data_IF_163269891000
#
_entry.id   IF_163269891000
#
_cell.length_a   1.000
_cell.length_b   1.000
_cell.length_c   1.000
_cell.angle_alpha   90.00
_cell.angle_beta   90.00
_cell.angle_gamma   90.00
#
_symmetry.space_group_name_H-M   'P 1'
#
loop_
_entity.id
_entity.type
_entity.pdbx_description
1 polymer ?
#
# COMPACT_ATOMS: atom_id res chain seq x y z
N UNK A 1 -24.37 -8.44 7.60
CA UNK A 1 -23.25 -7.72 8.07
C UNK A 1 -21.81 -8.84 7.24
N UNK A 2 -20.57 -8.53 7.13
CA UNK A 2 -19.82 -9.69 7.01
C UNK A 2 -19.47 -10.51 8.33
N UNK A 3 -19.12 -11.72 8.11
CA UNK A 3 -18.95 -12.49 8.83
C UNK A 3 -17.03 -12.15 9.43
N UNK A 4 -16.47 -12.68 10.61
CA UNK A 4 -15.54 -12.32 10.52
C UNK A 4 -14.56 -13.22 9.67
N UNK A 5 -14.23 -14.62 9.42
CA UNK A 5 -14.03 -15.09 7.81
C UNK A 5 -14.45 -14.62 6.84
N UNK A 6 -15.39 -13.71 6.42
CA UNK A 6 -15.43 -13.01 5.62
C UNK A 6 -14.65 -11.78 5.27
N UNK A 7 -14.32 -11.06 6.43
CA UNK A 7 -13.53 -9.94 7.09
C UNK A 7 -11.95 -10.43 6.78
N UNK A 8 -11.64 -11.70 7.24
CA UNK A 8 -10.26 -11.96 7.41
C UNK A 8 -10.03 -12.38 5.51
N UNK A 9 -10.53 -13.16 4.48
CA UNK A 9 -10.78 -13.41 3.76
C UNK A 9 -10.35 -12.39 2.74
N UNK A 10 -11.76 -10.79 2.68
CA UNK A 10 -11.03 -9.80 2.22
C UNK A 10 -9.95 -9.46 2.40
N UNK A 11 -9.51 -9.12 3.75
CA UNK A 11 -8.44 -8.35 3.89
C UNK A 11 -7.17 -9.12 3.58
N UNK A 12 -6.66 -10.49 3.53
CA UNK A 12 -5.93 -11.41 2.94
C UNK A 12 -5.49 -11.43 1.66
N UNK A 13 -6.76 -11.23 1.12
CA UNK A 13 -7.05 -10.77 -0.72
C UNK A 13 -5.73 -9.60 -1.31
N UNK A 14 -6.83 -8.70 -0.10
CA UNK A 14 -6.27 -6.85 -0.53
C UNK A 14 -4.28 -7.56 0.00
N UNK A 15 -4.26 -7.94 1.10
CA UNK A 15 -2.92 -7.87 1.18
C UNK A 15 -1.75 -9.17 0.75
N UNK A 16 -2.29 -9.37 -0.72
CA UNK A 16 -1.49 -10.93 -1.21
C UNK A 16 -0.30 -10.55 -1.59
N UNK A 17 -0.67 -9.38 -2.25
CA UNK A 17 0.71 -8.97 -2.89
C UNK A 17 2.25 -8.41 -1.83
N UNK A 18 1.57 -8.20 -0.91
CA UNK A 18 2.55 -7.99 0.58
C UNK A 18 2.95 -9.03 1.22
N UNK A 19 2.59 -10.18 1.00
CA UNK A 19 3.44 -11.11 1.48
C UNK A 19 3.16 -11.61 2.75
N UNK A 20 1.89 -10.84 3.27
CA UNK A 20 1.18 -11.22 4.69
C UNK A 20 0.60 -12.85 4.42
N UNK A 21 0.39 -13.52 5.36
CA UNK A 21 0.26 -14.99 5.55
C UNK A 21 -1.57 -14.45 6.50
N UNK A 22 -1.99 -15.62 6.13
CA UNK A 22 -3.55 -15.60 6.36
C UNK A 22 -3.97 -15.49 7.69
N UNK A 23 -2.70 -16.19 8.81
CA UNK A 23 -2.65 -16.12 10.06
C UNK A 23 -2.22 -14.99 10.69
N UNK A 24 -1.39 -13.68 10.05
CA UNK A 24 -0.98 -12.57 10.40
C UNK A 24 -2.10 -11.58 9.80
N UNK A 25 -3.06 -11.63 8.68
CA UNK A 25 -4.26 -11.04 8.53
C UNK A 25 -5.46 -11.41 9.66
N UNK A 26 -5.36 -12.59 9.92
CA UNK A 26 -6.40 -12.74 11.48
C UNK A 26 -5.82 -11.94 12.72
N UNK A 27 -4.69 -12.05 13.05
CA UNK A 27 -4.33 -11.02 14.05
C UNK A 27 -4.43 -9.57 14.18
N UNK A 28 -4.68 -9.16 12.82
CA UNK A 28 -5.08 -7.70 12.41
C UNK A 28 -6.21 -7.70 12.67
N UNK A 29 -6.65 -8.13 11.90
CA UNK A 29 -8.49 -8.61 12.19
C UNK A 29 -8.89 -8.28 13.28
N UNK A 30 -8.42 -9.12 14.18
CA UNK A 30 -8.48 -9.69 16.09
C UNK A 30 -8.12 -8.59 16.64
N UNK A 31 -7.01 -7.92 16.11
CA UNK A 31 -6.56 -6.46 16.93
C UNK A 31 -7.48 -5.51 16.87
N UNK A 32 -8.23 -5.19 15.71
CA UNK A 32 -9.18 -3.99 14.95
C UNK A 32 -10.65 -4.45 14.81
N UNK A 33 -11.04 -5.31 16.05
CA UNK A 33 -12.98 -5.83 15.10
C UNK A 33 -13.49 -4.97 14.93
N UNK A 34 -14.57 -4.91 14.15
CA UNK A 34 -15.76 -3.52 13.96
C UNK A 34 -15.15 -2.65 13.24
N UNK A 35 -13.99 -2.92 12.52
CA UNK A 35 -13.61 -1.84 11.59
C UNK A 35 -14.08 -1.66 9.90
N UNK A 36 -14.25 -0.94 9.50
CA UNK A 36 -14.73 -0.57 7.77
C UNK A 36 -13.64 -1.25 7.16
N UNK A 37 -13.50 -2.22 5.66
CA UNK A 37 -13.23 -2.36 4.99
C UNK A 37 -12.02 -1.48 4.32
N UNK A 38 -12.37 -0.04 4.58
CA UNK A 38 -11.64 0.77 4.26
C UNK A 38 -10.34 1.39 5.33
N UNK A 39 -10.50 1.22 6.56
CA UNK A 39 -9.99 1.40 7.36
C UNK A 39 -8.42 0.58 7.21
N UNK A 40 -8.58 -1.12 6.85
CA UNK A 40 -7.77 -2.29 6.39
C UNK A 40 -6.44 -1.66 5.07
N UNK A 41 -7.39 -0.94 3.97
CA UNK A 41 -6.99 -0.03 2.96
C UNK A 41 -6.27 1.01 3.17
N UNK A 42 -6.52 1.68 3.89
CA UNK A 42 -5.50 3.06 4.68
C UNK A 42 -4.32 2.06 5.54
N UNK A 43 -4.62 1.29 6.67
CA UNK A 43 -3.72 0.35 7.07
C UNK A 43 -2.23 0.39 6.05
N UNK A 44 -2.70 -0.64 5.20
CA UNK A 44 -1.85 -1.27 4.15
C UNK A 44 -1.39 0.29 3.50
N UNK A 45 -1.95 1.31 2.93
CA UNK A 45 -1.17 2.36 2.17
C UNK A 45 -0.52 3.21 3.18
N UNK A 46 -0.81 3.30 4.66
CA UNK A 46 0.46 3.90 5.48
C UNK A 46 1.84 3.30 5.45
N UNK A 47 1.88 1.92 5.54
CA UNK A 47 3.01 1.04 5.24
C UNK A 47 4.24 1.62 4.26
N UNK A 48 3.15 1.94 3.04
CA UNK A 48 4.17 2.52 2.21
C UNK A 48 4.15 4.05 1.84
N UNK A 49 3.97 4.72 2.29
CA UNK A 49 3.86 5.98 2.83
C UNK A 49 5.62 6.54 2.65
N UNK A 50 6.16 5.62 3.55
CA UNK A 50 7.97 6.03 4.06
C UNK A 50 9.17 5.93 2.62
N UNK A 51 7.77 4.42 1.85
CA UNK A 51 8.54 4.09 0.64
C UNK A 51 8.61 5.23 -0.25
N UNK A 52 7.10 5.94 -0.23
CA UNK A 52 6.79 6.57 -1.30
C UNK A 52 7.12 7.87 -1.04
N UNK A 53 7.22 8.22 -0.01
CA UNK A 53 8.52 9.80 0.39
C UNK A 53 9.82 9.57 -0.05
N UNK A 54 10.80 8.33 0.17
CA UNK A 54 11.71 8.10 -0.01
C UNK A 54 11.99 8.07 -1.88
N UNK A 55 11.02 7.80 -2.97
CA UNK A 55 10.79 7.86 -4.02
C UNK A 55 10.52 9.44 -4.49
N UNK A 56 9.96 10.00 -4.14
CA UNK A 56 9.59 11.32 -4.16
C UNK A 56 10.79 11.86 -4.00
N UNK A 57 11.65 11.62 -2.72
CA UNK A 57 12.94 12.31 -2.65
C UNK A 57 14.08 11.77 -3.60
N UNK A 58 14.14 10.57 -3.90
CA UNK A 58 15.26 9.63 -4.96
C UNK A 58 14.94 10.53 -6.80
N UNK A 59 13.75 11.25 -7.19
CA UNK A 59 13.47 11.66 -8.38
C UNK A 59 13.43 13.00 -8.32
N UNK A 60 14.06 13.73 -7.07
CA UNK A 60 14.50 15.04 -7.20
C UNK A 60 13.62 16.15 -6.63
N UNK A 61 12.60 15.37 -5.52
CA UNK A 61 11.93 16.26 -4.35
C UNK A 61 10.76 16.00 -5.03
N UNK A 62 9.42 17.32 -4.28
CA UNK A 62 8.07 17.05 -4.43
C UNK A 62 7.82 18.13 -5.67
N UNK A 63 8.99 19.20 -5.58
CA UNK A 63 9.35 20.37 -6.61
C UNK A 63 9.25 19.31 -8.07
N UNK A 64 10.00 18.29 -8.72
CA UNK A 64 10.19 17.69 -9.53
C UNK A 64 9.10 16.72 -10.05
N UNK A 65 8.07 16.24 -8.83
CA UNK A 65 7.32 15.45 -9.31
C UNK A 65 6.44 15.86 -10.49
N UNK A 66 5.84 16.79 -10.29
CA UNK A 66 4.75 17.43 -11.25
C UNK A 66 5.74 16.95 -12.89
N UNK A 67 7.03 17.73 -13.33
CA UNK A 67 7.40 17.43 -14.42
C UNK A 67 7.73 16.04 -14.85
N UNK A 68 8.40 15.48 -13.88
CA UNK A 68 8.46 13.76 -14.17
C UNK A 68 7.36 13.20 -14.30
N UNK A 69 6.17 13.56 -13.70
CA UNK A 69 5.12 12.62 -13.81
C UNK A 69 4.38 13.14 -14.55
N UNK A 70 3.81 14.30 -14.70
CA UNK A 70 2.96 14.88 -15.49
C UNK A 70 3.34 15.41 -16.92
N UNK A 71 4.59 15.93 -17.10
CA UNK A 71 4.86 16.34 -18.76
C UNK A 71 5.91 15.61 -18.94
N UNK A 72 5.96 14.55 -19.11
CA UNK A 72 6.65 13.45 -19.64
C UNK A 72 6.75 13.23 -21.32
N UNK A 73 8.26 13.04 -21.86
CA UNK A 73 8.13 12.27 -23.07
C UNK A 73 8.32 11.12 -22.90
N UNK A 74 7.82 9.92 -23.86
CA UNK A 74 7.55 8.92 -23.60
C UNK A 74 8.84 7.69 -23.30
N UNK A 75 9.80 8.21 -23.65
CA UNK A 75 11.26 7.44 -23.53
C UNK A 75 12.37 7.53 -21.99
N UNK A 76 11.72 8.65 -21.22
CA UNK A 76 12.06 8.31 -20.11
C UNK A 76 11.78 7.23 -18.87
N UNK A 77 12.27 6.51 -18.37
CA UNK A 77 12.30 5.72 -17.32
C UNK A 77 12.57 6.34 -16.55
N UNK A 78 10.81 6.13 -15.26
CA UNK A 78 10.84 6.00 -13.66
C UNK A 78 12.06 5.20 -13.19
N UNK A 79 12.46 5.93 -11.60
CA UNK A 79 13.04 4.49 -10.95
C UNK A 79 11.51 3.71 -9.97
N UNK A 80 11.81 2.45 -10.49
CA UNK A 80 11.07 1.41 -10.14
C UNK A 80 10.74 1.60 -8.73
N UNK A 81 9.45 2.15 -8.46
CA UNK A 81 8.99 1.89 -7.36
C UNK A 81 9.51 0.35 -6.88
N UNK A 82 10.25 0.30 -5.48
CA UNK A 82 10.41 -0.96 -5.24
C UNK A 82 9.44 -1.42 -3.64
N UNK A 83 8.36 -2.51 -3.78
CA UNK A 83 7.84 -2.31 -2.41
C UNK A 83 9.03 -2.79 -1.13
N UNK A 84 8.18 -2.80 -0.02
CA UNK A 84 8.51 -3.52 0.93
C UNK A 84 8.65 -4.76 0.84
N UNK A 85 10.01 -5.43 1.55
CA UNK A 85 9.80 -6.70 1.82
C UNK A 85 9.63 -7.31 3.46
#
# INVERSE_FOLDING_TARGET
QPTHEDLVNIVHRMYQNDGLSKDEVVRIVDSFPNQALDFYGALRSRTYDRFVLKWVEDIGGAEKLGEKLVRRRKDDALPAFIPPK
#
